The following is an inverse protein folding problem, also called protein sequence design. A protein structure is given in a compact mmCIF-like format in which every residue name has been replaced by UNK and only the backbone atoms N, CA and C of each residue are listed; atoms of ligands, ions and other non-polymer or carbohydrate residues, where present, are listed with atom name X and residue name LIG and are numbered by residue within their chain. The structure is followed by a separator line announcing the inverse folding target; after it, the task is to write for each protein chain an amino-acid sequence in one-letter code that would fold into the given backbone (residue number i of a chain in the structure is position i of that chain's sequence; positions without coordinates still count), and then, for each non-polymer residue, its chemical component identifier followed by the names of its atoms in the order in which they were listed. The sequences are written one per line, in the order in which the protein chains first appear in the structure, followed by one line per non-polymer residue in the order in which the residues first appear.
data_IF_721121925287
#
_entry.id   IF_721121925287
#
_cell.length_a   1.000
_cell.length_b   1.000
_cell.length_c   1.000
_cell.angle_alpha   90.00
_cell.angle_beta   90.00
_cell.angle_gamma   90.00
#
_symmetry.space_group_name_H-M   'P 1'
#
loop_
_entity.id
_entity.type
_entity.pdbx_description
1 polymer ?
#
# COMPACT_ATOMS: atom_id res chain seq x y z
N UNK A 1 -4.44 5.98 -9.40
CA UNK A 1 -5.27 6.07 -8.30
C UNK A 1 -5.54 7.32 -8.23
N UNK A 2 -6.91 7.26 -7.65
CA UNK A 2 -7.14 8.77 -7.19
C UNK A 2 -6.53 9.60 -6.09
N UNK A 3 -6.56 10.68 -6.44
CA UNK A 3 -5.74 11.34 -5.44
C UNK A 3 -5.92 11.07 -3.63
N UNK A 4 -7.59 11.14 -3.41
CA UNK A 4 -7.92 10.42 -2.26
C UNK A 4 -7.75 9.52 -2.28
N UNK A 5 -7.75 8.29 -2.45
CA UNK A 5 -7.14 7.11 -2.16
C UNK A 5 -5.77 6.96 -1.83
N UNK A 6 -4.96 7.21 -2.88
CA UNK A 6 -3.37 7.95 -2.36
C UNK A 6 -3.05 8.06 -1.21
N UNK A 7 -3.57 9.17 -0.68
CA UNK A 7 -3.65 9.78 0.20
C UNK A 7 -4.33 8.94 1.81
N UNK A 8 -5.53 8.14 1.80
CA UNK A 8 -5.67 7.31 2.60
C UNK A 8 -4.25 6.38 2.45
N UNK A 9 -3.88 5.93 1.18
CA UNK A 9 -2.93 4.93 1.60
C UNK A 9 -1.47 5.04 2.31
N UNK A 10 -1.07 6.23 1.96
CA UNK A 10 -0.42 6.73 3.01
C UNK A 10 -0.49 7.42 4.34
N UNK A 11 -1.63 7.73 4.79
CA UNK A 11 -2.16 8.05 5.85
C UNK A 11 -1.80 6.76 6.74
N UNK A 12 -2.34 5.42 6.29
CA UNK A 12 -2.07 3.73 6.53
C UNK A 12 -0.70 3.99 6.80
N UNK A 13 0.13 4.25 6.12
CA UNK A 13 1.78 4.23 5.96
C UNK A 13 1.95 4.69 7.36
N UNK A 14 1.55 5.69 7.58
CA UNK A 14 1.73 6.94 8.68
C UNK A 14 1.32 6.53 10.09
N UNK A 15 0.50 5.53 9.81
CA UNK A 15 -0.30 4.99 10.90
C UNK A 15 -1.50 5.74 11.33
N UNK A 16 -1.94 6.80 10.67
CA UNK A 16 -3.17 8.19 10.74
C UNK A 16 -4.55 6.97 11.07
N UNK A 17 -4.93 6.32 10.00
CA UNK A 17 -5.83 5.34 9.46
C UNK A 17 -5.95 3.77 9.76
N UNK A 18 -6.61 3.28 10.01
CA UNK A 18 -6.79 1.54 9.95
C UNK A 18 -6.61 1.02 8.51
N UNK A 19 -6.44 -0.05 9.01
CA UNK A 19 -6.69 -1.26 7.49
C UNK A 19 -7.93 -1.49 7.30
N UNK A 20 -8.83 -1.40 7.95
CA UNK A 20 -10.23 -1.68 8.08
C UNK A 20 -11.37 -0.21 6.41
N UNK A 21 -10.58 0.86 7.05
CA UNK A 21 -10.54 2.20 6.56
C UNK A 21 -10.51 2.08 4.97
N UNK A 22 -9.78 1.26 4.41
CA UNK A 22 -8.38 0.65 3.15
C UNK A 22 -9.88 -0.31 2.82
N UNK A 23 -9.89 -1.33 3.46
CA UNK A 23 -11.06 -2.74 2.96
C UNK A 23 -12.28 -2.41 2.68
N UNK A 24 -12.98 -0.73 3.43
CA UNK A 24 -14.03 -0.67 2.85
C UNK A 24 -13.98 -0.14 1.55
N UNK A 25 -13.56 0.56 1.20
CA UNK A 25 -13.13 1.09 0.05
C UNK A 25 -12.32 0.20 -1.05
N UNK A 26 -11.51 -0.96 -0.75
CA UNK A 26 -11.43 -1.67 -1.66
C UNK A 26 -12.51 -2.77 -2.33
N UNK A 27 -13.06 -3.25 -1.04
CA UNK A 27 -14.53 -4.23 -1.14
C UNK A 27 -15.40 -3.43 -2.37
N UNK A 28 -15.37 -2.09 -1.91
CA UNK A 28 -16.62 -1.64 -2.82
C UNK A 28 -16.26 -1.54 -4.41
N UNK A 29 -15.03 -1.63 -4.47
CA UNK A 29 -14.93 -1.85 -6.25
C UNK A 29 -15.29 -2.96 -6.89
N UNK A 30 -15.52 -3.01 -8.30
CA UNK A 30 -15.28 -3.86 -9.27
C UNK A 30 -14.26 -4.76 -9.45
N UNK A 31 -14.74 -6.04 -9.66
CA UNK A 31 -13.12 -6.77 -10.67
C UNK A 31 -12.23 -6.02 -10.96
N UNK A 32 -12.19 -5.26 -11.80
CA UNK A 32 -11.58 -4.86 -12.82
C UNK A 32 -10.45 -3.60 -12.03
N UNK A 33 -11.43 -2.92 -10.95
CA UNK A 33 -11.40 -1.91 -10.70
C UNK A 33 -10.49 -1.99 -9.18
N UNK A 34 -10.93 -3.65 -8.70
CA UNK A 34 -9.66 -3.93 -7.97
C UNK A 34 -8.19 -4.10 -7.98
N UNK A 35 -8.37 -4.76 -9.35
CA UNK A 35 -6.90 -5.18 -10.17
C UNK A 35 -6.50 -3.80 -10.61
N UNK A 36 -6.68 -2.48 -10.78
CA UNK A 36 -6.23 -1.54 -11.07
C UNK A 36 -5.40 -1.03 -9.81
N UNK A 37 -6.38 -1.03 -8.96
CA UNK A 37 -6.03 -0.54 -7.23
C UNK A 37 -4.93 -1.07 -7.17
N UNK A 38 -4.86 -2.62 -7.04
CA UNK A 38 -3.66 -3.65 -6.39
C UNK A 38 -2.52 -3.02 -7.47
N UNK A 39 -2.61 -2.92 -8.93
CA UNK A 39 -1.49 -2.41 -9.95
C UNK A 39 -0.87 -0.76 -9.03
N UNK A 40 -2.15 0.24 -8.56
CA UNK A 40 -1.46 1.32 -8.36
C UNK A 40 -0.46 1.09 -7.52
N UNK A 41 -0.86 0.16 -6.41
CA UNK A 41 -0.61 0.22 -5.03
C UNK A 41 0.79 -0.62 -4.97
N UNK A 42 1.11 -1.12 -6.22
CA UNK A 42 2.62 -1.55 -6.56
C UNK A 42 3.42 -1.01 -6.97
N UNK A 43 2.97 0.20 -7.59
CA UNK A 43 3.97 1.48 -7.49
C UNK A 43 4.45 2.40 -6.20
N UNK A 44 3.59 2.67 -5.29
CA UNK A 44 3.76 3.10 -4.18
C UNK A 44 4.85 1.93 -3.29
N UNK A 45 4.47 0.85 -3.04
CA UNK A 45 5.66 0.07 -2.88
C UNK A 45 6.61 0.27 -3.25
N UNK A 46 6.86 0.32 -4.32
CA UNK A 46 7.97 0.49 -5.45
C UNK A 46 8.91 1.99 -4.80
N UNK A 47 8.51 2.88 -4.98
CA UNK A 47 8.62 4.25 -4.33
C UNK A 47 8.86 3.86 -2.93
N UNK A 48 8.41 3.15 -2.16
CA UNK A 48 9.22 3.10 -0.85
C UNK A 48 10.10 2.31 -0.26
N UNK A 49 10.67 1.78 -1.88
CA UNK A 49 11.71 0.93 -1.99
C UNK A 49 11.84 -0.49 -1.01
N UNK A 50 10.96 -1.27 -1.34
CA UNK A 50 11.22 -2.80 -0.31
C UNK A 50 12.02 -3.67 -0.79
N UNK A 51 12.63 -4.17 0.37
CA UNK A 51 13.52 -5.09 0.36
C UNK A 51 12.84 -6.58 0.91
N UNK A 52 13.84 -7.38 0.28
CA UNK A 52 13.87 -8.86 0.82
C UNK A 52 13.65 -9.12 2.60
N UNK A 53 13.75 -8.50 3.58
CA UNK A 53 13.54 -8.80 5.01
C UNK A 53 12.93 -8.09 4.98
N UNK A 54 11.74 -7.28 4.44
CA UNK A 54 10.57 -6.39 4.84
C UNK A 54 9.79 -7.82 4.46
N UNK A 55 9.91 -9.14 4.13
CA UNK A 55 8.77 -10.03 3.65
C UNK A 55 8.36 -10.67 4.62
N UNK A 56 8.82 -11.42 5.59
CA UNK A 56 8.37 -12.13 6.76
C UNK A 56 8.03 -11.02 7.51
N UNK A 57 7.97 -10.01 8.09
CA UNK A 57 7.75 -8.79 9.10
C UNK A 57 6.35 -8.60 8.25
N UNK A 58 6.15 -8.53 6.68
CA UNK A 58 4.99 -8.35 5.93
C UNK A 58 4.06 -9.35 6.33
N UNK A 59 4.61 -10.64 6.13
CA UNK A 59 3.40 -11.52 6.39
C UNK A 59 2.81 -12.02 7.95
N UNK A 60 3.56 -11.58 8.97
CA UNK A 60 3.33 -11.35 9.50
C UNK A 60 2.76 -10.35 10.50
N UNK A 61 2.78 -9.51 10.06
CA UNK A 61 1.96 -7.94 10.51
C UNK A 61 0.29 -8.40 9.74
N UNK A 62 0.76 -9.23 8.60
CA UNK A 62 -0.93 -9.31 7.56
C UNK A 62 -1.89 -9.98 8.24
N UNK A 63 -1.35 -10.69 9.47
CA UNK A 63 -1.85 -11.32 10.26
C UNK A 63 -2.89 -13.13 9.32
N UNK A 64 -2.08 -12.93 8.40
CA UNK A 64 -2.35 -14.25 7.26
C UNK A 64 -1.91 -15.19 7.31
N UNK A 65 -2.49 -16.32 6.88
CA UNK A 65 -1.45 -17.87 7.56
C UNK A 65 -0.79 -17.90 6.31
N UNK A 66 0.25 -18.35 6.74
CA UNK A 66 1.73 -17.93 6.31
C UNK A 66 1.29 -18.77 4.53
N UNK A 67 0.73 -19.90 4.94
CA UNK A 67 0.30 -21.07 3.61
C UNK A 67 -0.36 -20.32 2.56
N UNK A 68 -1.15 -19.46 2.92
CA UNK A 68 -1.81 -18.53 1.66
C UNK A 68 -1.29 -17.89 0.60
N UNK A 69 -1.81 -18.38 -0.61
CA UNK A 69 -1.06 -18.47 -1.97
C UNK A 69 -0.54 -17.07 -2.42
N UNK A 70 -0.75 -15.82 -1.11
CA UNK A 70 -0.45 -14.64 -1.71
C UNK A 70 1.38 -14.48 -0.90
N UNK A 71 1.13 -15.02 0.13
CA UNK A 71 2.41 -15.06 1.37
C UNK A 71 3.28 -15.86 0.70
N UNK A 72 2.89 -17.34 -0.30
CA UNK A 72 3.71 -18.09 -0.58
C UNK A 72 4.29 -17.53 -1.73
N UNK A 73 3.53 -16.76 -2.38
CA UNK A 73 3.86 -15.67 -3.74
C UNK A 73 5.25 -14.78 -3.20
N UNK A 74 4.83 -14.27 -2.53
CA UNK A 74 5.34 -12.85 -1.85
C UNK A 74 7.03 -13.51 -1.36
N UNK A 75 7.15 -14.25 -0.58
CA UNK A 75 8.11 -15.35 -0.59
C UNK A 75 9.68 -15.23 -1.49
N UNK A 76 8.99 -15.21 -2.79
CA UNK A 76 9.43 -14.96 -4.09
C UNK A 76 10.61 -14.37 -4.41
N UNK A 77 10.53 -13.07 -3.60
CA UNK A 77 10.94 -11.80 -3.68
C UNK A 77 10.37 -10.68 -3.84
N UNK A 78 10.42 -9.30 -3.60
CA UNK A 78 10.00 -8.08 -3.48
C UNK A 78 10.03 -7.33 -4.99
N UNK A 79 10.57 -8.16 -6.03
CA UNK A 79 10.57 -7.23 -7.01
C UNK A 79 9.81 -7.51 -7.77
N UNK A 80 9.35 -6.45 -8.75
CA UNK A 80 7.70 -5.74 -9.40
C UNK A 80 7.64 -7.02 -10.08
N UNK A 81 8.11 -7.70 -10.23
CA UNK A 81 7.83 -8.75 -11.47
C UNK A 81 7.27 -10.03 -10.77
N UNK A 82 8.09 -10.48 -9.61
CA UNK A 82 7.42 -11.32 -8.35
C UNK A 82 6.36 -10.42 -8.22
N UNK A 83 5.90 -9.14 -7.51
CA UNK A 83 4.59 -8.80 -6.86
C UNK A 83 3.52 -8.74 -8.40
N UNK A 84 3.26 -8.65 -9.63
CA UNK A 84 2.67 -8.84 -10.25
C UNK A 84 1.99 -9.60 -9.98
N UNK A 85 2.46 -11.06 -10.04
CA UNK A 85 1.52 -12.06 -10.17
C UNK A 85 0.41 -12.14 -8.85
N UNK A 86 0.81 -11.32 -7.80
CA UNK A 86 -0.72 -11.05 -6.73
C UNK A 86 -1.76 -10.30 -7.24
N UNK A 87 -1.46 -9.57 -8.11
CA UNK A 87 -2.67 -9.42 -9.20
C UNK A 87 -3.62 -10.15 -9.96
N UNK A 88 -2.90 -11.62 -10.53
CA UNK A 88 -2.90 -12.52 -11.17
C UNK A 88 -3.62 -13.44 -10.41
N UNK A 89 -3.89 -13.26 -9.61
CA UNK A 89 -4.64 -14.35 -8.39
C UNK A 89 -6.00 -14.24 -8.59
N UNK A 90 -6.86 -15.04 -8.18
CA UNK A 90 -7.91 -15.16 -8.45
C UNK A 90 -9.07 -14.59 -7.42
N UNK A 91 -9.91 -13.85 -7.50
CA UNK A 91 -11.10 -12.68 -6.60
C UNK A 91 -11.25 -13.19 -5.51
N UNK A 92 -11.30 -14.62 -5.15
CA UNK A 92 -10.77 -14.68 -3.61
C UNK A 92 -9.42 -14.83 -2.55
N UNK A 93 -8.55 -14.66 -3.63
CA UNK A 93 -7.43 -14.09 -2.84
C UNK A 93 -7.12 -13.07 -3.21
N UNK A 94 -7.89 -11.85 -3.68
CA UNK A 94 -7.73 -10.37 -3.71
C UNK A 94 -7.11 -9.42 -2.51
N UNK A 95 -8.87 -10.34 -1.42
CA UNK A 95 -8.80 -9.01 -0.49
C UNK A 95 -6.98 -9.36 0.17
N UNK A 96 -6.93 -10.54 0.68
CA UNK A 96 -5.91 -11.79 0.91
C UNK A 96 -4.48 -10.84 0.27
N UNK A 97 -3.94 -10.94 -1.02
CA UNK A 97 -3.23 -9.79 -1.45
C UNK A 97 -3.53 -8.46 -1.34
N UNK A 98 -4.57 -8.00 -1.02
CA UNK A 98 -4.67 -6.71 -0.97
C UNK A 98 -3.50 -6.16 0.56
N UNK A 99 -4.69 -7.12 1.42
CA UNK A 99 -3.67 -7.12 3.35
C UNK A 99 -2.41 -7.17 3.04
N UNK A 100 -1.64 -7.76 2.37
CA UNK A 100 -0.69 -8.72 2.39
C UNK A 100 0.28 -7.68 1.76
N UNK A 101 0.02 -6.83 0.61
CA UNK A 101 0.65 -5.44 -0.14
C UNK A 101 0.83 -4.57 0.65
N UNK A 102 -0.75 -4.19 1.44
CA UNK A 102 -0.51 -3.17 2.21
C UNK A 102 0.44 -3.25 3.69
N UNK A 103 0.24 -4.44 4.53
CA UNK A 103 1.60 -4.85 5.02
C UNK A 103 2.72 -4.31 4.60
N UNK A 104 3.62 -5.43 3.24
CA UNK A 104 4.47 -5.04 2.83
C UNK A 104 4.98 -3.05 2.54
N UNK A 105 3.67 -2.35 1.99
CA UNK A 105 3.62 -1.08 1.84
C UNK A 105 4.21 -0.27 3.40
N UNK A 106 3.26 -0.60 4.87
CA UNK A 106 3.73 0.19 5.15
C UNK A 106 5.04 -0.46 5.90
N UNK A 107 5.81 -1.19 5.83
CA UNK A 107 6.89 -1.42 6.49
C UNK A 107 7.83 -0.87 5.44
N UNK A 108 7.73 -1.17 4.61
CA UNK A 108 8.76 -0.34 3.45
C UNK A 108 8.55 1.40 3.70
N UNK A 109 7.50 1.83 3.79
CA UNK A 109 6.79 3.02 4.03
C UNK A 109 7.53 3.67 4.93
N UNK A 110 7.48 3.28 5.85
CA UNK A 110 8.07 4.02 7.56
C UNK A 110 9.20 4.18 7.52
N UNK A 111 9.98 2.85 6.89
CA UNK A 111 11.54 3.13 7.34
C UNK A 111 11.84 4.18 5.95
N UNK A 112 11.04 4.49 5.04
CA UNK A 112 11.61 6.05 4.05
C UNK A 112 10.71 7.05 4.68
N UNK A 113 9.46 6.75 5.27
CA UNK A 113 9.36 8.13 5.76
C UNK A 113 10.26 8.59 7.00
N UNK A 114 10.77 8.13 7.75
CA UNK A 114 12.02 8.51 9.05
C UNK A 114 13.15 9.12 8.24
N UNK A 115 13.53 8.41 7.06
CA UNK A 115 14.44 9.19 6.45
C UNK A 115 14.05 10.48 5.25
N UNK A 116 12.68 10.59 5.34
CA UNK A 116 12.55 11.55 4.07
C UNK A 116 11.39 12.52 4.60
N UNK A 117 10.86 12.23 5.88
CA UNK A 117 9.62 13.34 6.73
C UNK A 117 10.14 14.80 6.29
N UNK A 118 11.77 15.25 5.98
CA UNK A 118 12.02 16.58 6.39
C UNK A 118 12.55 17.11 5.46
N UNK A 119 12.12 16.14 3.88
CA UNK A 119 12.62 16.50 2.51
C UNK A 119 10.92 17.74 1.82
N UNK A 120 11.70 18.61 1.79
CA UNK A 120 10.29 19.56 0.69
C UNK A 120 10.16 18.77 -0.86
N UNK A 121 9.13 18.47 -1.08
CA UNK A 121 8.79 18.80 -2.21
C UNK A 121 7.79 17.13 -2.18
N UNK A 122 8.31 16.25 -1.87
CA UNK A 122 7.61 14.84 -1.48
C UNK A 122 6.24 14.94 -0.28
N UNK A 123 4.81 15.21 -1.36
CA UNK A 123 3.91 15.50 -0.45
C UNK A 123 3.43 14.29 0.55
N UNK A 124 3.73 12.70 -0.07
CA UNK A 124 3.37 11.96 0.18
C UNK A 124 4.42 11.62 1.92
N UNK A 125 5.29 12.11 2.01
CA UNK A 125 5.95 11.98 3.42
C UNK A 125 5.92 13.68 4.08
N UNK A 126 4.87 14.18 3.84
CA UNK A 126 4.40 15.24 4.95
C UNK A 126 3.28 15.09 5.36
N UNK A 127 3.15 15.22 6.62
CA UNK A 127 2.32 14.82 7.89
C UNK A 127 1.18 15.42 7.12
N UNK A 128 0.20 13.66 7.25
CA UNK A 128 -1.13 14.14 7.05
C UNK A 128 -2.31 13.77 7.70
N UNK A 129 -1.89 13.94 9.05
CA UNK A 129 -2.88 13.92 10.42
C UNK A 129 -2.83 15.89 10.15
N UNK A 130 -2.01 16.60 9.63
CA UNK A 130 -2.86 17.99 9.24
C UNK A 130 -3.72 18.21 8.03
N UNK A 131 -4.94 18.23 8.47
CA UNK A 131 -6.20 18.46 7.40
C UNK A 131 -5.61 19.59 6.11
N UNK A 132 -5.10 20.94 6.55
CA UNK A 132 -4.06 22.26 6.14
C UNK A 132 -4.22 21.45 4.86
N UNK A 133 -2.50 20.67 5.51
CA UNK A 133 -1.72 19.96 4.35
C UNK A 133 -2.69 18.83 3.56
N UNK A 134 -3.65 17.80 3.88
CA UNK A 134 -4.30 17.41 3.26
C UNK A 134 -5.38 18.23 2.27
N UNK A 135 -5.70 18.92 2.71
CA UNK A 135 -6.53 19.85 1.73
C UNK A 135 -5.93 20.89 0.30
N UNK A 136 -4.33 20.99 0.88
CA UNK A 136 -3.15 21.57 -0.14
C UNK A 136 -3.50 20.49 -1.02
N UNK A 137 -3.07 19.04 -0.77
CA UNK A 137 -2.86 18.24 -1.75
C UNK A 137 -4.05 18.12 -2.74
N UNK A 138 -4.95 17.94 -1.61
CA UNK A 138 -6.49 17.72 -2.64
C UNK A 138 -6.23 18.86 -3.88
N UNK A 139 -6.86 20.72 -3.51
CA UNK A 139 -6.65 21.19 -4.48
C UNK A 139 -5.16 20.70 -5.53
N UNK A 140 -4.03 20.89 -5.20
CA UNK A 140 -3.29 20.66 -6.21
C UNK A 140 -3.05 19.86 -7.18
N UNK A 141 -3.81 18.57 -6.86
CA UNK A 141 -3.64 17.38 -7.29
C UNK A 141 -5.10 16.65 -7.90
N UNK A 142 -6.07 17.43 -7.45
CA UNK A 142 -7.50 17.05 -7.83
C UNK A 142 -7.87 17.40 -9.25
N UNK A 143 -7.13 18.07 -10.32
CA UNK A 143 -7.41 18.41 -11.76
C UNK A 143 -6.37 17.65 -12.59
#
# INVERSE_FOLDING_TARGET
MKIENEILVNKYGQGIVDIEDLLIIFNSFESDEKKNFLNNMLFLIQQSKPADRDIEPAIEQSKLRKTFTPCVLLKKGVATHHLKRLLDLPENERNKSFILLLSLFKIAYQRRFEEEKNFEGKWWYSDLSNDKIVETILKKYKY
#
